data_IF_082342770052
#
_entry.id   IF_082342770052
#
_cell.length_a   1.000
_cell.length_b   1.000
_cell.length_c   1.000
_cell.angle_alpha   90.00
_cell.angle_beta   90.00
_cell.angle_gamma   90.00
#
_symmetry.space_group_name_H-M   'P 1'
#
loop_
_entity.id
_entity.type
_entity.pdbx_description
1 polymer ?
#
# COMPACT_ATOMS: atom_id res chain seq x y z
N UNK A 1 -38.53 66.51 -1.72
CA UNK A 1 -39.69 65.00 -1.63
C UNK A 1 -38.76 64.86 -2.84
N UNK A 2 -37.96 63.56 -2.45
CA UNK A 2 -37.36 62.47 -3.67
C UNK A 2 -37.11 61.27 -3.08
N UNK A 3 -38.16 60.18 -3.47
CA UNK A 3 -37.75 59.27 -3.01
C UNK A 3 -36.39 58.44 -3.09
N UNK A 4 -36.22 57.74 -2.48
CA UNK A 4 -34.89 56.85 -2.20
C UNK A 4 -35.97 55.00 -2.15
N UNK A 5 -35.37 54.43 -3.36
CA UNK A 5 -36.16 53.34 -3.26
C UNK A 5 -34.69 52.77 -2.54
N UNK A 6 -35.41 51.60 -1.36
CA UNK A 6 -34.73 50.65 -0.33
C UNK A 6 -34.64 49.60 -1.30
N UNK A 7 -33.26 49.14 -1.73
CA UNK A 7 -32.95 47.28 -2.08
C UNK A 7 -32.66 46.85 -1.03
N UNK A 8 -33.38 45.20 -0.55
CA UNK A 8 -33.20 44.91 0.34
C UNK A 8 -31.40 43.96 0.21
N UNK A 9 -31.06 43.64 1.07
CA UNK A 9 -29.55 43.09 1.63
C UNK A 9 -29.84 41.51 0.71
N UNK A 10 -29.06 41.33 -0.30
CA UNK A 10 -28.76 39.83 -0.74
C UNK A 10 -27.09 39.62 0.32
N UNK A 11 -27.46 39.25 1.94
CA UNK A 11 -26.61 38.38 2.19
C UNK A 11 -27.32 37.10 3.00
N UNK A 12 -26.72 35.81 2.13
CA UNK A 12 -27.24 34.53 2.39
C UNK A 12 -27.46 34.15 0.73
N UNK A 13 -26.14 33.68 0.19
CA UNK A 13 -25.72 32.59 -0.30
C UNK A 13 -24.21 32.96 -0.92
N UNK A 14 -23.46 32.54 0.33
CA UNK A 14 -21.95 32.28 -0.06
C UNK A 14 -21.74 31.21 0.76
N UNK A 15 -21.77 29.61 0.71
CA UNK A 15 -21.07 28.80 1.58
C UNK A 15 -21.18 27.27 0.40
N UNK A 16 -21.47 27.72 -0.62
CA UNK A 16 -21.37 26.22 -1.57
C UNK A 16 -20.78 26.71 -3.16
N UNK A 17 -19.49 26.43 -2.87
CA UNK A 17 -18.49 26.95 -4.22
C UNK A 17 -17.18 26.11 -4.07
N UNK A 18 -16.43 26.31 -2.86
CA UNK A 18 -15.05 26.04 -2.72
C UNK A 18 -14.44 24.64 -2.68
N UNK A 19 -15.18 24.12 -4.06
CA UNK A 19 -14.61 22.61 -4.10
C UNK A 19 -14.17 22.07 -5.54
N UNK A 20 -14.49 23.18 -6.41
CA UNK A 20 -13.80 22.74 -7.91
C UNK A 20 -13.03 23.23 -8.49
N UNK A 21 -11.88 22.39 -8.00
CA UNK A 21 -10.40 22.53 -8.47
C UNK A 21 -9.17 21.74 -8.07
N UNK A 22 -10.33 20.24 -8.61
CA UNK A 22 -9.47 19.20 -9.56
C UNK A 22 -9.86 19.25 -10.65
N UNK A 23 -9.55 19.32 -11.89
CA UNK A 23 -9.56 18.86 -13.02
C UNK A 23 -10.45 18.05 -13.30
N UNK A 24 -11.93 17.14 -13.43
CA UNK A 24 -12.61 16.44 -13.63
C UNK A 24 -12.20 15.41 -14.68
N UNK A 25 -11.34 14.12 -14.85
CA UNK A 25 -11.95 13.05 -14.69
C UNK A 25 -12.37 12.51 -16.46
N UNK A 26 -11.34 12.67 -17.39
CA UNK A 26 -11.53 12.17 -18.48
C UNK A 26 -10.96 10.82 -18.60
N UNK A 27 -9.96 10.40 -17.74
CA UNK A 27 -9.06 9.56 -18.08
C UNK A 27 -9.54 7.83 -16.80
N UNK A 28 -10.33 8.08 -15.99
CA UNK A 28 -10.49 7.31 -14.84
C UNK A 28 -11.23 5.80 -15.55
N UNK A 29 -11.98 6.23 -17.12
CA UNK A 29 -12.81 5.13 -16.97
C UNK A 29 -12.20 4.14 -17.85
N UNK A 30 -11.00 4.19 -18.81
CA UNK A 30 -11.02 3.16 -19.77
C UNK A 30 -9.80 2.34 -18.75
N UNK A 31 -8.65 3.15 -17.53
CA UNK A 31 -7.93 2.13 -16.84
C UNK A 31 -8.64 1.48 -16.15
N UNK A 32 -9.42 1.89 -15.08
CA UNK A 32 -9.92 1.23 -14.40
C UNK A 32 -11.14 0.08 -15.00
N UNK A 33 -11.38 0.16 -16.23
CA UNK A 33 -12.05 -1.09 -16.92
C UNK A 33 -11.64 -1.74 -17.76
N UNK A 34 -10.26 -1.23 -18.22
CA UNK A 34 -9.42 -2.34 -19.10
C UNK A 34 -8.91 -3.43 -18.64
N UNK A 35 -9.31 -4.24 -17.66
CA UNK A 35 -8.36 -5.09 -17.17
C UNK A 35 -9.08 -5.80 -15.55
N UNK A 36 -9.79 -6.74 -15.87
CA UNK A 36 -10.92 -7.65 -14.92
C UNK A 36 -9.85 -8.11 -14.20
N UNK A 37 -8.81 -8.46 -14.64
CA UNK A 37 -7.96 -9.80 -13.72
C UNK A 37 -6.47 -8.92 -12.78
N UNK A 38 -6.36 -7.48 -13.37
CA UNK A 38 -5.14 -6.78 -12.47
C UNK A 38 -5.44 -5.31 -12.75
N UNK A 39 -5.06 -4.59 -11.51
CA UNK A 39 -5.22 -3.14 -11.48
C UNK A 39 -4.08 -2.81 -12.86
N UNK A 40 -4.32 -2.18 -13.84
CA UNK A 40 -3.26 -1.78 -14.75
C UNK A 40 -2.89 -0.50 -14.59
N UNK A 41 -2.64 0.09 -13.11
CA UNK A 41 -1.84 1.35 -12.71
C UNK A 41 -0.62 1.12 -12.08
N UNK A 42 0.13 2.29 -12.46
CA UNK A 42 1.81 2.42 -12.14
C UNK A 42 1.55 2.74 -10.67
N UNK A 43 1.09 3.99 -10.56
CA UNK A 43 0.94 4.63 -8.85
C UNK A 43 -0.91 5.13 -9.16
N UNK A 44 -0.82 5.68 -8.19
CA UNK A 44 -2.37 6.15 -7.77
C UNK A 44 -2.22 6.65 -6.14
N UNK A 45 -2.77 8.11 -6.89
CA UNK A 45 -2.85 9.22 -5.38
C UNK A 45 -3.86 9.76 -5.00
N UNK A 46 -4.63 10.12 -3.95
CA UNK A 46 -5.48 10.12 -3.31
C UNK A 46 -5.80 10.93 -2.10
N UNK A 47 -6.49 11.59 -1.46
CA UNK A 47 -6.72 12.21 -0.28
C UNK A 47 -6.37 10.68 0.79
N UNK A 48 -5.70 11.24 1.62
CA UNK A 48 -5.46 9.72 3.15
C UNK A 48 -6.95 9.60 3.59
N UNK A 49 -7.93 10.27 4.22
CA UNK A 49 -9.27 10.06 4.48
C UNK A 49 -10.00 9.37 3.76
N UNK A 50 -10.05 9.67 2.33
CA UNK A 50 -10.89 9.09 1.65
C UNK A 50 -10.35 7.39 1.29
N UNK A 51 -8.51 7.09 1.50
CA UNK A 51 -8.71 6.04 1.24
C UNK A 51 -8.89 5.20 2.58
N UNK A 52 -8.65 5.94 3.88
CA UNK A 52 -9.21 5.19 5.07
C UNK A 52 -10.87 4.72 4.66
N UNK A 53 -11.47 5.88 4.51
CA UNK A 53 -13.08 5.21 4.63
C UNK A 53 -13.62 4.37 2.89
N UNK A 54 -12.76 4.09 2.39
CA UNK A 54 -13.07 3.32 0.88
C UNK A 54 -11.84 1.77 1.34
N UNK A 55 -10.97 1.70 2.22
CA UNK A 55 -10.44 0.57 2.37
C UNK A 55 -10.40 0.66 3.86
N UNK A 56 -11.89 0.29 5.16
CA UNK A 56 -11.30 0.06 6.95
C UNK A 56 -11.34 -1.04 6.64
N UNK A 57 -11.00 -2.05 6.23
CA UNK A 57 -10.56 -3.67 6.51
C UNK A 57 -9.28 -3.24 6.90
N UNK A 58 -8.43 -2.41 5.81
CA UNK A 58 -7.12 -2.19 5.56
C UNK A 58 -6.12 -1.33 6.38
N UNK A 59 -7.35 -0.20 6.79
CA UNK A 59 -6.32 1.38 7.49
C UNK A 59 -7.61 1.34 8.03
N UNK A 60 -7.29 1.84 9.47
CA UNK A 60 -8.25 2.39 10.46
C UNK A 60 -7.27 3.85 11.00
N UNK A 61 -8.65 4.61 11.17
CA UNK A 61 -7.62 5.63 11.95
C UNK A 61 -8.68 5.40 13.11
N UNK A 62 -7.86 5.41 14.55
CA UNK A 62 -8.39 5.69 15.25
C UNK A 62 -7.77 6.75 16.57
N UNK A 63 -8.19 7.68 16.71
CA UNK A 63 -7.52 8.56 17.81
C UNK A 63 -6.78 9.51 16.97
N UNK A 64 -5.58 9.89 17.59
CA UNK A 64 -4.19 9.82 16.70
C UNK A 64 -3.83 8.68 15.72
N UNK A 65 -4.21 7.70 15.76
CA UNK A 65 -3.41 6.45 15.62
C UNK A 65 -3.98 5.94 14.23
N UNK A 66 -3.19 6.03 13.31
CA UNK A 66 -3.19 4.87 12.01
C UNK A 66 -2.92 3.68 11.81
N UNK A 67 -3.87 2.64 12.33
CA UNK A 67 -3.70 1.05 11.82
C UNK A 67 -3.58 0.66 10.73
N UNK A 68 -2.73 0.12 10.55
CA UNK A 68 -2.50 -0.91 9.37
C UNK A 68 -2.86 -2.36 9.51
N UNK A 69 -4.45 -2.76 8.76
CA UNK A 69 -4.41 -4.07 8.97
C UNK A 69 -4.08 -5.28 8.21
N UNK A 70 -2.83 -6.01 8.03
CA UNK A 70 -2.14 -6.68 7.00
C UNK A 70 -2.53 -8.39 7.05
N UNK A 71 -3.28 -8.76 7.86
CA UNK A 71 -3.32 -10.20 7.68
C UNK A 71 -3.52 -11.23 6.40
N UNK A 72 -4.38 -10.33 5.75
CA UNK A 72 -4.82 -11.13 4.29
C UNK A 72 -5.17 -9.86 3.02
N UNK A 73 -4.16 -9.53 3.08
CA UNK A 73 -3.81 -8.17 1.72
C UNK A 73 -3.70 -7.00 2.43
N UNK A 74 -4.04 -6.02 2.03
CA UNK A 74 -3.53 -4.48 2.54
C UNK A 74 -2.31 -4.01 1.64
N UNK A 75 -1.20 -2.76 2.32
CA UNK A 75 -0.76 -2.34 2.00
C UNK A 75 0.72 -2.00 2.87
N UNK A 76 2.21 -2.33 2.16
CA UNK A 76 3.40 -2.07 2.88
C UNK A 76 3.52 -0.56 2.73
N UNK A 77 2.89 0.05 4.52
CA UNK A 77 3.08 1.28 4.83
C UNK A 77 4.95 1.66 4.91
N UNK A 78 5.02 2.47 4.40
CA UNK A 78 6.95 2.59 4.19
C UNK A 78 6.65 4.04 5.34
N UNK A 79 7.25 4.65 6.41
CA UNK A 79 7.25 5.89 6.66
C UNK A 79 8.29 5.65 8.06
N UNK A 80 8.52 6.92 9.08
CA UNK A 80 9.37 6.82 10.18
C UNK A 80 8.61 7.01 11.11
N UNK A 81 7.12 6.64 11.37
CA UNK A 81 6.31 6.14 12.04
C UNK A 81 4.89 7.52 12.74
N UNK A 82 5.46 8.43 11.99
CA UNK A 82 4.63 9.49 12.01
C UNK A 82 4.21 10.33 10.98
N UNK A 83 2.94 11.43 10.82
CA UNK A 83 2.61 11.73 9.89
C UNK A 83 1.72 13.03 10.47
N UNK A 84 1.86 13.78 9.26
CA UNK A 84 0.72 15.77 9.88
C UNK A 84 -0.38 15.51 9.38
N UNK A 85 -1.53 15.46 9.78
CA UNK A 85 -3.27 15.73 9.07
C UNK A 85 -3.98 16.73 9.79
N UNK A 86 -4.02 17.65 9.09
CA UNK A 86 -5.25 18.26 9.87
C UNK A 86 -4.31 19.62 10.74
N UNK A 87 -3.08 19.64 10.77
CA UNK A 87 -2.48 20.22 11.69
C UNK A 87 -2.23 19.78 12.85
N UNK A 88 -2.63 18.54 12.84
CA UNK A 88 -2.45 17.51 13.92
C UNK A 88 -1.11 16.43 13.79
N UNK A 89 -0.26 15.72 14.52
CA UNK A 89 0.19 14.62 14.28
C UNK A 89 -0.03 13.23 14.70
N UNK A 90 -0.27 12.42 14.04
CA UNK A 90 -0.18 11.22 13.59
C UNK A 90 0.59 9.97 14.10
N UNK A 91 0.50 9.29 14.88
CA UNK A 91 1.28 7.96 14.84
C UNK A 91 0.94 7.09 13.47
N UNK A 92 1.90 5.91 12.96
CA UNK A 92 1.66 5.07 12.46
C UNK A 92 1.83 3.24 12.82
N UNK A 93 0.93 2.45 13.12
CA UNK A 93 1.26 1.29 13.46
C UNK A 93 1.12 0.41 12.25
N UNK A 94 2.22 -0.67 12.65
CA UNK A 94 2.37 -1.54 11.70
C UNK A 94 2.85 -1.13 10.11
N UNK A 95 4.13 -0.73 10.41
CA UNK A 95 4.70 0.12 9.14
C UNK A 95 5.89 -0.74 8.92
N UNK A 96 6.73 -0.62 7.48
CA UNK A 96 8.25 -0.48 7.41
C UNK A 96 8.52 0.86 7.41
N UNK A 97 9.96 0.51 8.10
CA UNK A 97 10.68 1.78 8.71
C UNK A 97 11.24 2.28 7.20
N UNK A 98 11.56 3.54 6.75
CA UNK A 98 12.23 4.16 5.26
C UNK A 98 13.40 3.51 4.89
N UNK A 99 14.23 3.18 6.28
CA UNK A 99 15.42 3.03 6.31
C UNK A 99 15.85 1.63 7.09
N UNK A 100 16.03 0.49 6.27
CA UNK A 100 16.35 -0.76 6.92
C UNK A 100 17.68 -1.12 7.20
N UNK A 101 18.16 -1.80 8.10
CA UNK A 101 19.66 -2.32 7.86
C UNK A 101 19.19 -4.22 7.49
N UNK A 102 20.37 -4.45 6.87
CA UNK A 102 19.86 -5.80 6.27
C UNK A 102 21.71 -6.64 6.54
N UNK A 103 21.70 -7.15 7.35
CA UNK A 103 22.78 -8.09 7.79
C UNK A 103 23.11 -8.88 7.38
N UNK A 104 22.40 -10.41 6.69
CA UNK A 104 22.24 -11.40 5.76
C UNK A 104 21.71 -11.35 4.80
N UNK A 105 22.11 -12.28 3.57
CA UNK A 105 20.85 -12.51 2.39
C UNK A 105 19.62 -13.35 3.05
N UNK A 106 19.30 -13.62 3.92
CA UNK A 106 18.22 -14.00 4.27
C UNK A 106 17.64 -13.16 4.91
N UNK A 107 17.77 -11.64 5.62
CA UNK A 107 17.51 -10.22 5.77
C UNK A 107 16.48 -10.14 3.98
N UNK A 108 18.02 -9.88 3.56
CA UNK A 108 17.89 -9.40 2.35
C UNK A 108 16.30 -10.15 1.45
N UNK A 109 16.29 -11.81 1.24
CA UNK A 109 15.72 -12.27 0.93
C UNK A 109 13.95 -12.01 1.66
N UNK A 110 13.77 -12.27 2.94
CA UNK A 110 12.32 -11.83 3.47
C UNK A 110 12.46 -10.27 3.17
N UNK A 111 13.39 -9.24 3.22
CA UNK A 111 12.61 -7.56 2.99
C UNK A 111 12.63 -7.69 1.74
N UNK A 112 12.92 -8.35 0.88
CA UNK A 112 12.58 -7.95 -0.73
C UNK A 112 11.21 -9.03 -1.22
N UNK A 113 11.02 -10.05 -0.65
CA UNK A 113 9.14 -10.67 -0.83
C UNK A 113 8.55 -10.14 0.58
N UNK A 114 8.72 -9.50 1.44
CA UNK A 114 8.27 -8.18 2.08
C UNK A 114 7.90 -7.35 1.29
N UNK A 115 8.65 -6.34 0.57
CA UNK A 115 8.28 -4.79 -0.27
C UNK A 115 7.51 -5.35 -1.27
N UNK A 116 7.91 -6.22 -2.32
CA UNK A 116 6.92 -6.86 -2.75
C UNK A 116 5.92 -7.48 -2.94
N UNK A 117 5.27 -7.73 -1.39
CA UNK A 117 4.04 -8.74 -1.53
C UNK A 117 2.91 -7.53 -1.76
N UNK A 118 2.79 -6.75 -1.60
CA UNK A 118 1.79 -5.62 -1.46
C UNK A 118 2.03 -4.29 -2.24
N UNK A 119 1.12 -3.47 -2.55
CA UNK A 119 1.40 -2.58 -2.99
C UNK A 119 1.96 -1.51 -1.62
N UNK A 120 2.86 -0.62 -2.02
CA UNK A 120 3.59 0.41 -1.01
C UNK A 120 2.77 1.26 -1.25
N UNK A 121 2.72 2.09 0.27
CA UNK A 121 1.79 3.20 1.06
C UNK A 121 2.95 4.12 0.68
N UNK A 122 2.67 5.51 0.41
CA UNK A 122 3.30 6.60 0.69
C UNK A 122 2.27 7.73 1.72
N UNK A 123 2.66 7.62 2.74
CA UNK A 123 1.81 9.55 3.20
C UNK A 123 2.36 10.69 2.90
N UNK A 124 2.15 11.54 2.49
CA UNK A 124 2.90 12.91 1.91
C UNK A 124 1.86 14.11 1.87
N UNK A 125 2.31 15.41 2.36
CA UNK A 125 1.92 16.11 2.30
C UNK A 125 1.83 17.29 1.55
N UNK A 126 0.66 18.27 0.91
CA UNK A 126 1.00 19.20 -0.02
C UNK A 126 -0.15 20.34 0.14
N UNK A 127 0.57 21.53 0.06
CA UNK A 127 0.13 22.57 0.36
C UNK A 127 -0.65 23.64 -1.01
N UNK A 128 -1.98 23.73 -1.40
CA UNK A 128 -2.78 24.04 -2.44
C UNK A 128 -1.46 25.63 -2.91
N UNK A 129 -0.78 25.84 -3.85
CA UNK A 129 -0.70 27.27 -3.96
C UNK A 129 -1.04 28.85 -4.24
N UNK A 130 -2.41 28.37 -4.63
CA UNK A 130 -3.42 29.74 -5.06
C UNK A 130 -4.14 30.10 -3.75
N UNK A 131 -3.93 29.17 -2.79
CA UNK A 131 -5.01 29.26 -1.56
C UNK A 131 -4.37 30.45 -0.41
N UNK A 132 -5.27 31.65 0.03
CA UNK A 132 -4.85 32.68 0.97
C UNK A 132 -4.66 31.75 2.28
N UNK A 133 -5.18 30.39 2.10
CA UNK A 133 -5.19 29.66 3.57
C UNK A 133 -4.27 28.70 3.27
N UNK A 134 -3.46 28.58 4.59
CA UNK A 134 -2.38 27.30 4.54
C UNK A 134 -2.79 26.32 4.51
N UNK A 135 -4.32 25.55 3.73
CA UNK A 135 -4.99 24.28 3.87
C UNK A 135 -3.67 22.81 3.07
N UNK A 136 -3.09 22.45 3.98
CA UNK A 136 -2.34 21.55 3.69
C UNK A 136 -3.15 20.61 3.27
N UNK A 137 -2.86 19.78 2.83
CA UNK A 137 -3.33 18.23 2.43
C UNK A 137 -2.77 17.20 2.74
N UNK A 138 -3.48 16.20 3.68
CA UNK A 138 -2.54 14.52 3.12
C UNK A 138 -2.81 13.83 2.63
N UNK A 139 -1.88 13.59 1.75
CA UNK A 139 -2.41 12.58 0.14
C UNK A 139 -1.43 10.77 0.72
N UNK A 140 -2.23 10.16 -0.02
CA UNK A 140 -1.87 8.53 -0.08
C UNK A 140 -1.48 8.34 -1.22
N UNK A 141 -0.11 8.00 -1.32
CA UNK A 141 0.65 7.63 -2.75
C UNK A 141 0.54 5.82 -2.69
N UNK A 142 -0.57 5.42 -3.49
CA UNK A 142 -0.04 3.80 -3.58
C UNK A 142 0.74 3.39 -4.99
N UNK A 143 1.99 2.86 -4.74
CA UNK A 143 2.59 2.42 -5.67
C UNK A 143 2.59 0.87 -5.75
N UNK A 144 1.94 0.54 -7.26
CA UNK A 144 1.86 -0.84 -7.47
C UNK A 144 2.76 -1.96 -8.00
N UNK A 145 3.51 -1.92 -6.57
CA UNK A 145 4.77 -3.38 -6.88
C UNK A 145 4.45 -4.78 -7.79
N UNK A 146 3.01 -5.08 -8.14
CA UNK A 146 2.46 -5.82 -8.91
C UNK A 146 2.96 -5.19 -10.79
N UNK A 147 2.67 -3.91 -10.97
CA UNK A 147 2.60 -3.80 -12.57
C UNK A 147 4.28 -3.82 -12.80
N UNK A 148 4.19 -4.38 -14.27
CA UNK A 148 5.60 -4.65 -15.04
C UNK A 148 6.44 -3.97 -14.98
N UNK A 149 6.24 -2.61 -14.99
CA UNK A 149 7.43 -1.76 -15.18
C UNK A 149 7.67 -1.05 -13.70
N UNK A 150 6.77 -0.93 -12.56
CA UNK A 150 7.18 -0.65 -11.67
C UNK A 150 8.12 -1.78 -10.91
N UNK A 151 7.70 -2.79 -10.69
CA UNK A 151 8.20 -3.90 -10.23
C UNK A 151 9.98 -4.33 -11.27
N UNK A 152 9.88 -4.24 -11.99
CA UNK A 152 11.19 -4.22 -13.02
C UNK A 152 12.39 -3.44 -12.57
N UNK A 153 11.78 -1.98 -12.57
CA UNK A 153 12.66 -0.73 -11.65
C UNK A 153 13.03 -1.19 -10.36
N UNK A 154 11.70 -1.60 -9.42
CA UNK A 154 12.13 -2.23 -7.42
C UNK A 154 13.50 -3.43 -7.75
N UNK A 155 12.47 -4.25 -8.51
CA UNK A 155 13.79 -6.46 -8.19
C UNK A 155 14.95 -5.77 -9.28
N UNK A 156 14.39 -4.97 -10.44
CA UNK A 156 15.89 -4.92 -10.67
C UNK A 156 17.04 -3.95 -10.42
N UNK A 157 16.89 -2.81 -9.53
CA UNK A 157 17.53 -2.29 -8.58
C UNK A 157 17.86 -3.29 -7.41
N UNK A 158 17.22 -4.00 -6.95
CA UNK A 158 17.53 -4.89 -5.98
C UNK A 158 18.27 -5.98 -6.17
N UNK A 159 18.24 -6.69 -7.59
CA UNK A 159 18.94 -7.48 -8.23
C UNK A 159 20.41 -6.65 -8.23
N UNK A 160 20.79 -5.86 -8.88
CA UNK A 160 21.64 -5.41 -9.29
C UNK A 160 22.64 -4.95 -7.85
N UNK A 161 21.88 -4.97 -6.83
CA UNK A 161 22.70 -5.33 -5.65
C UNK A 161 23.58 -6.59 -5.34
N UNK A 162 22.43 -7.90 -5.34
CA UNK A 162 22.86 -9.02 -5.26
C UNK A 162 23.78 -9.24 -5.86
N UNK A 163 24.15 -8.96 -7.46
CA UNK A 163 25.50 -9.09 -8.19
C UNK A 163 26.58 -8.02 -7.74
N UNK A 164 26.87 -7.33 -7.15
CA UNK A 164 27.52 -6.64 -6.50
C UNK A 164 28.13 -6.54 -5.02
N UNK A 165 27.38 -7.85 -4.43
CA UNK A 165 27.47 -8.05 -3.00
C UNK A 165 28.50 -9.52 -2.80
N UNK A 166 29.87 -9.32 -3.49
CA UNK A 166 31.23 -10.03 -2.78
C UNK A 166 31.81 -9.39 -1.53
N UNK A 167 30.92 -9.33 -0.40
CA UNK A 167 31.78 -9.02 0.68
C UNK A 167 31.92 -7.50 0.75
N UNK A 168 30.81 -6.73 0.39
CA UNK A 168 30.68 -5.25 0.48
C UNK A 168 29.24 -4.47 1.15
N UNK A 169 29.25 -3.43 2.24
CA UNK A 169 28.52 -2.81 2.47
C UNK A 169 27.73 -1.91 1.15
N UNK A 170 26.44 -2.34 1.30
CA UNK A 170 25.37 -1.64 0.11
C UNK A 170 24.61 -0.63 0.18
N UNK A 171 23.81 0.73 -0.04
CA UNK A 171 23.17 1.69 0.16
C UNK A 171 22.34 1.46 -0.89
N UNK A 172 20.96 0.90 -1.46
CA UNK A 172 19.72 1.05 -2.30
C UNK A 172 19.17 2.27 -1.26
N UNK A 173 18.53 3.23 -2.44
CA UNK A 173 17.45 4.35 -2.28
C UNK A 173 16.99 4.15 -3.20
N UNK A 174 15.12 3.90 -2.90
CA UNK A 174 14.05 4.66 -4.00
C UNK A 174 13.56 5.90 -4.42
N UNK A 175 13.56 6.29 -4.79
CA UNK A 175 13.19 7.76 -4.82
C UNK A 175 11.86 7.99 -5.65
N UNK A 176 11.01 8.28 -4.76
CA UNK A 176 9.62 8.79 -5.96
C UNK A 176 9.20 10.42 -6.13
N UNK A 177 9.94 11.23 -5.28
CA UNK A 177 9.58 12.60 -4.85
C UNK A 177 9.85 13.18 -6.11
N UNK A 178 10.67 13.13 -7.47
CA UNK A 178 10.47 13.56 -8.85
C UNK A 178 9.31 13.70 -9.13
N UNK A 179 8.66 12.44 -9.62
CA UNK A 179 7.59 11.56 -10.08
C UNK A 179 5.76 12.52 -9.68
N UNK A 180 6.55 12.51 -7.77
CA UNK A 180 4.87 13.27 -7.40
C UNK A 180 5.14 14.47 -7.46
N UNK A 181 6.41 15.14 -6.96
CA UNK A 181 6.49 16.20 -6.92
C UNK A 181 5.58 17.11 -8.75
N UNK A 182 5.95 16.65 -9.65
CA UNK A 182 6.06 17.17 -11.00
C UNK A 182 4.20 16.96 -11.03
N UNK A 183 3.78 15.32 -10.59
CA UNK A 183 2.49 15.99 -10.63
C UNK A 183 1.63 16.46 -9.56
N UNK A 184 1.64 16.77 -8.28
CA UNK A 184 1.57 17.58 -7.67
C UNK A 184 1.42 19.24 -8.23
N UNK A 185 2.37 19.64 -8.96
CA UNK A 185 2.69 21.13 -9.30
C UNK A 185 1.71 21.07 -10.71
N UNK A 186 1.56 20.24 -11.50
CA UNK A 186 0.52 19.87 -12.29
C UNK A 186 -0.95 20.52 -12.06
N UNK A 187 -1.20 19.58 -10.70
CA UNK A 187 -2.80 20.15 -9.91
C UNK A 187 -2.71 21.04 -9.14
N UNK A 188 -1.54 22.26 -9.15
CA UNK A 188 -1.61 23.47 -8.42
C UNK A 188 -0.88 23.07 -6.67
N UNK A 189 -0.56 21.77 -6.64
CA UNK A 189 -0.36 21.54 -5.15
C UNK A 189 1.42 21.58 -5.01
N UNK A 190 2.05 22.23 -3.78
CA UNK A 190 3.43 22.12 -3.99
C UNK A 190 4.06 20.75 -2.42
N UNK A 191 4.73 20.04 -2.82
CA UNK A 191 4.92 19.10 -1.88
C UNK A 191 5.23 19.74 -0.66
N UNK A 192 5.01 19.35 0.99
CA UNK A 192 5.52 20.45 1.86
C UNK A 192 6.70 19.56 2.60
N UNK A 193 6.64 18.20 2.30
CA UNK A 193 7.56 17.16 3.26
C UNK A 193 8.34 16.16 2.35
N UNK A 194 9.18 16.55 1.91
CA UNK A 194 10.11 16.29 0.45
C UNK A 194 10.76 15.14 1.17
N UNK A 195 11.06 14.55 2.49
CA UNK A 195 11.95 13.15 2.55
C UNK A 195 10.93 12.19 2.36
N UNK A 196 9.54 12.34 2.64
CA UNK A 196 8.66 10.90 2.85
C UNK A 196 8.47 10.33 1.67
N UNK A 197 9.34 10.79 0.17
CA UNK A 197 8.67 9.95 -0.74
C UNK A 197 10.03 8.96 -1.08
N UNK A 198 10.67 8.94 -0.10
CA UNK A 198 11.60 8.03 -0.41
C UNK A 198 11.67 6.31 0.75
N UNK A 199 12.47 5.13 0.37
CA UNK A 199 13.13 4.20 1.22
C UNK A 199 14.43 3.55 0.73
N UNK A 200 15.02 2.90 1.65
CA UNK A 200 16.32 2.72 1.74
C UNK A 200 16.85 1.82 2.31
N UNK A 201 17.42 0.72 1.90
CA UNK A 201 18.15 -0.69 2.69
C UNK A 201 19.41 -0.54 2.70
N UNK A 202 20.16 -0.37 3.76
CA UNK A 202 22.01 -0.59 3.91
C UNK A 202 22.40 -2.04 4.02
N UNK A 203 22.40 -3.21 3.28
CA UNK A 203 23.02 -4.46 3.63
C UNK A 203 24.43 -4.05 4.27
N UNK A 204 24.78 -4.86 5.05
CA UNK A 204 25.62 -4.83 5.72
C UNK A 204 26.92 -6.11 5.88
N UNK A 205 27.62 -6.11 5.52
CA UNK A 205 28.56 -7.16 5.98
C UNK A 205 29.75 -6.97 7.01
N UNK A 206 30.12 -8.34 7.93
CA UNK A 206 31.65 -7.63 8.77
C UNK A 206 32.48 -8.04 7.84
N UNK A 207 32.89 -7.07 7.08
CA UNK A 207 33.45 -7.24 5.84
C UNK A 207 35.05 -6.35 6.90
N UNK A 208 36.37 -6.99 6.65
CA UNK A 208 37.45 -6.37 7.41
C UNK A 208 38.12 -5.24 6.32
N UNK A 209 37.80 -5.02 5.07
CA UNK A 209 38.40 -4.24 4.91
C UNK A 209 37.27 -3.81 3.30
N UNK A 210 36.53 -2.94 3.35
CA UNK A 210 34.93 -1.58 2.77
C UNK A 210 35.24 -1.18 1.89
N UNK A 211 36.63 -1.31 1.27
CA UNK A 211 37.15 -0.08 0.50
C UNK A 211 36.35 0.50 -0.88
N UNK A 212 35.08 -0.13 -1.10
CA UNK A 212 34.23 0.41 -2.10
C UNK A 212 33.08 0.94 -1.36
N UNK A 213 33.10 0.99 -0.08
CA UNK A 213 32.09 1.98 0.74
C UNK A 213 33.29 3.12 0.84
N UNK A 214 34.58 2.87 1.34
CA UNK A 214 35.31 4.40 1.65
C UNK A 214 35.92 5.10 -0.25
N UNK A 215 35.13 4.33 -0.94
CA UNK A 215 35.21 5.06 -2.52
C UNK A 215 34.11 5.31 -2.34
N UNK A 216 32.88 5.20 -2.28
CA UNK A 216 31.43 5.59 -2.19
C UNK A 216 30.62 5.22 -3.56
N UNK A 217 31.23 4.22 -4.13
CA UNK A 217 30.68 3.25 -4.94
C UNK A 217 29.15 2.52 -4.32
N UNK A 218 29.32 2.23 -3.10
CA UNK A 218 28.47 1.35 -2.43
C UNK A 218 26.91 1.79 -2.35
N UNK A 219 26.53 3.19 -2.70
CA UNK A 219 25.34 3.92 -2.84
C UNK A 219 24.79 3.77 -3.56
N UNK A 220 23.61 3.37 -4.13
CA UNK A 220 23.20 3.73 -5.70
C UNK A 220 21.62 4.23 -5.12
N UNK A 221 21.16 5.60 -5.95
CA UNK A 221 19.88 5.95 -6.09
C UNK A 221 19.24 5.66 -7.12
N UNK A 222 18.12 5.00 -7.10
CA UNK A 222 17.06 4.66 -8.03
C UNK A 222 16.02 5.44 -8.34
N UNK A 223 15.88 6.49 -8.73
CA UNK A 223 14.41 7.40 -9.41
C UNK A 223 13.16 6.32 -9.82
N UNK A 224 12.38 5.90 -8.77
CA UNK A 224 11.08 5.25 -9.56
C UNK A 224 9.95 6.33 -10.20
N UNK A 225 9.77 5.78 -11.57
CA UNK A 225 9.20 6.44 -12.78
C UNK A 225 7.80 5.67 -12.70
N UNK A 226 6.71 6.45 -13.17
CA UNK A 226 5.77 6.02 -13.61
C UNK A 226 4.49 7.15 -14.08
N UNK A 227 3.37 6.37 -14.21
CA UNK A 227 2.06 7.45 -14.70
C UNK A 227 1.47 7.31 -13.16
N UNK A 228 1.15 8.36 -12.62
CA UNK A 228 0.57 8.68 -11.38
C UNK A 228 -1.03 8.89 -12.05
N UNK A 229 -1.92 8.21 -11.46
CA UNK A 229 -3.34 8.58 -12.06
C UNK A 229 -4.39 9.07 -10.37
N UNK A 230 -5.01 9.82 -10.59
CA UNK A 230 -5.77 10.53 -10.17
C UNK A 230 -6.70 9.25 -9.27
N UNK A 231 -6.86 9.27 -8.12
CA UNK A 231 -8.16 8.25 -7.27
C UNK A 231 -9.14 9.27 -6.66
N UNK A 232 -8.98 10.62 -6.52
CA UNK A 232 -10.16 11.74 -5.93
C UNK A 232 -11.56 11.31 -6.42
N UNK A 233 -12.12 11.15 -5.71
CA UNK A 233 -13.20 10.86 -5.93
C UNK A 233 -14.49 11.88 -5.21
N UNK A 234 -15.58 12.70 -6.11
CA UNK A 234 -16.90 13.23 -4.65
C UNK A 234 -18.21 12.86 -5.37
N UNK A 235 -18.34 12.08 -6.32
CA UNK A 235 -19.68 11.20 -6.48
C UNK A 235 -19.54 9.70 -6.26
N UNK A 236 -20.79 9.32 -5.73
CA UNK A 236 -21.09 7.58 -5.48
C UNK A 236 -20.37 6.54 -6.33
N UNK A 237 -20.97 7.36 -8.10
CA UNK A 237 -20.43 6.24 -8.84
C UNK A 237 -18.96 6.35 -9.14
N UNK A 238 -18.38 7.17 -8.24
CA UNK A 238 -17.37 7.24 -9.47
C UNK A 238 -16.38 6.62 -7.71
N UNK A 239 -16.73 6.66 -6.74
CA UNK A 239 -16.17 6.45 -4.93
C UNK A 239 -16.56 4.77 -5.26
N UNK A 240 -17.63 4.29 -5.98
CA UNK A 240 -17.65 2.85 -6.05
C UNK A 240 -16.37 2.20 -6.87
N UNK A 241 -16.04 2.77 -7.92
CA UNK A 241 -15.16 2.40 -8.98
C UNK A 241 -13.61 2.50 -8.60
N UNK A 242 -13.72 3.62 -7.73
CA UNK A 242 -11.77 3.36 -7.15
C UNK A 242 -12.28 2.56 -5.66
N UNK A 243 -13.16 2.43 -5.24
CA UNK A 243 -13.13 1.23 -4.16
C UNK A 243 -12.99 -0.23 -4.44
N UNK A 244 -13.47 -0.64 -6.25
CA UNK A 244 -13.44 -1.99 -6.38
C UNK A 244 -11.92 -1.77 -7.02
N UNK A 245 -11.52 -0.88 -7.40
CA UNK A 245 -10.01 -0.19 -7.58
C UNK A 245 -8.97 -0.88 -6.92
N UNK A 246 -9.23 0.00 -5.28
CA UNK A 246 -8.29 -0.35 -4.63
C UNK A 246 -8.76 -1.94 -3.93
N UNK A 247 -9.99 -2.59 -3.93
CA UNK A 247 -9.64 -3.69 -3.60
C UNK A 247 -9.05 -5.06 -4.65
N UNK A 248 -9.10 -4.53 -5.91
CA UNK A 248 -7.98 -5.06 -6.73
C UNK A 248 -5.88 -4.73 -5.97
N UNK A 249 -6.17 -3.79 -5.72
CA UNK A 249 -4.78 -3.42 -5.33
C UNK A 249 -4.36 -3.99 -4.17
N UNK A 250 -5.48 -4.43 -3.08
CA UNK A 250 -5.36 -4.87 -1.31
C UNK A 250 -4.99 -6.36 -1.58
N UNK A 251 -5.66 -6.96 -2.77
CA UNK A 251 -6.27 -8.21 -2.81
C UNK A 251 -4.71 -9.06 -2.56
N UNK A 252 -4.48 -10.32 -1.42
CA UNK A 252 -3.64 -10.95 -1.07
C UNK A 252 -2.96 -11.34 -2.68
N UNK A 253 -1.53 -11.38 -2.79
CA UNK A 253 -0.77 -12.72 -3.68
C UNK A 253 -1.16 -14.22 -4.25
N UNK A 254 -1.75 -14.26 -4.43
CA UNK A 254 -2.13 -15.50 -4.63
C UNK A 254 -1.41 -16.44 -5.60
N UNK A 255 -0.44 -16.84 -5.22
CA UNK A 255 0.92 -17.66 -5.97
C UNK A 255 -0.43 -18.77 -6.46
N UNK A 256 -0.19 -18.53 -7.46
CA UNK A 256 -0.62 -19.71 -8.09
C UNK A 256 0.48 -20.51 -8.54
N UNK A 257 0.34 -22.00 -8.02
CA UNK A 257 1.32 -22.22 -7.75
C UNK A 257 1.90 -22.61 -9.11
N UNK A 258 3.55 -22.44 -9.59
CA UNK A 258 3.59 -23.23 -10.82
C UNK A 258 3.53 -24.93 -10.14
N UNK A 259 3.36 -25.08 -11.09
CA UNK A 259 3.08 -27.18 -11.26
C UNK A 259 4.48 -27.92 -11.66
N UNK A 260 4.61 -27.49 -10.36
CA UNK A 260 6.30 -28.61 -9.86
C UNK A 260 6.38 -28.93 -8.60
N UNK A 261 4.97 -29.62 -8.56
CA UNK A 261 4.80 -30.68 -7.34
C UNK A 261 6.09 -31.59 -7.78
N UNK A 262 6.75 -31.75 -6.83
CA UNK A 262 7.57 -32.78 -5.90
C UNK A 262 7.90 -32.35 -4.77
N UNK A 263 7.05 -32.85 -3.59
CA UNK A 263 7.12 -33.10 -2.45
C UNK A 263 7.58 -34.27 -2.24
N UNK A 264 8.72 -34.61 -1.61
CA UNK A 264 8.66 -36.37 -0.93
C UNK A 264 7.84 -35.74 0.79
N UNK A 265 7.19 -36.79 0.88
CA UNK A 265 6.50 -37.16 1.66
C UNK A 265 7.35 -36.89 3.14
N UNK A 266 6.64 -36.93 4.71
CA UNK A 266 6.98 -37.30 5.85
C UNK A 266 7.57 -36.02 6.69
N UNK A 267 6.78 -35.46 7.63
CA UNK A 267 6.12 -36.08 8.69
C UNK A 267 4.80 -35.89 8.90
N UNK A 268 3.73 -36.54 9.51
CA UNK A 268 2.54 -36.55 10.52
C UNK A 268 3.19 -36.82 11.77
N UNK A 269 1.90 -35.94 12.74
CA UNK A 269 1.57 -36.63 14.07
C UNK A 269 2.82 -36.33 15.13
N UNK A 270 2.33 -35.50 15.88
CA UNK A 270 1.11 -36.11 16.95
C UNK A 270 1.06 -34.58 18.10
N UNK A 271 0.15 -34.49 18.55
CA UNK A 271 -0.65 -33.65 19.82
C UNK A 271 0.31 -32.83 20.79
N UNK A 272 -0.79 -32.17 21.44
CA UNK A 272 -1.78 -32.20 22.21
C UNK A 272 -3.00 -31.30 22.27
N UNK A 273 -4.36 -31.67 21.97
CA UNK A 273 -5.26 -31.98 23.32
C UNK A 273 -5.99 -30.97 23.60
N UNK A 274 -7.34 -30.63 23.51
CA UNK A 274 -8.24 -30.02 24.04
C UNK A 274 -9.73 -30.84 23.72
N UNK A 275 -9.94 -31.66 24.99
CA UNK A 275 -11.34 -32.20 25.26
C UNK A 275 -12.70 -31.55 25.29
N UNK A 276 -13.58 -31.72 24.40
CA UNK A 276 -14.75 -31.06 25.05
C UNK A 276 -16.41 -32.13 24.53
N UNK A 277 -16.91 -32.68 25.46
CA UNK A 277 -18.05 -32.83 24.85
C UNK A 277 -18.60 -34.16 24.41
N UNK A 278 -19.18 -35.03 24.73
CA UNK A 278 -19.81 -36.54 24.85
C UNK A 278 -20.92 -36.08 24.67
N UNK A 279 -21.96 -36.86 23.49
CA UNK A 279 -22.98 -37.28 23.17
C UNK A 279 -23.21 -38.20 22.62
N UNK A 280 -23.69 -39.53 22.97
CA UNK A 280 -24.07 -41.18 22.49
C UNK A 280 -25.43 -40.33 22.43
N UNK A 281 -25.91 -41.09 21.05
CA UNK A 281 -27.13 -41.38 20.94
C UNK A 281 -26.88 -42.68 19.51
N UNK A 282 -27.22 -43.87 20.37
CA UNK A 282 -27.59 -45.38 20.17
C UNK A 282 -28.84 -45.70 19.87
N UNK A 283 -28.65 -46.29 18.15
CA UNK A 283 -29.65 -47.40 17.47
C UNK A 283 -29.49 -48.06 17.31
N UNK A 284 -30.09 -49.06 17.42
CA UNK A 284 -30.17 -50.74 17.59
C UNK A 284 -30.80 -50.66 15.91
N UNK A 285 -29.63 -51.47 15.50
CA UNK A 285 -30.71 -52.59 14.59
C UNK A 285 -29.72 -54.22 14.73
N UNK A 286 -31.25 -54.57 14.46
CA UNK A 286 -30.90 -55.89 14.77
C UNK A 286 -31.19 -57.00 13.47
N UNK A 287 -30.46 -58.23 13.11
CA UNK A 287 -30.26 -58.53 11.71
C UNK A 287 -31.39 -59.84 11.02
N UNK A 288 -31.53 -60.09 9.99
CA UNK A 288 -32.02 -61.09 9.36
C UNK A 288 -31.14 -62.27 8.87
N UNK A 289 -31.39 -63.24 9.80
CA UNK A 289 -31.36 -64.30 9.66
C UNK A 289 -30.81 -65.16 8.02
N UNK A 290 -30.20 -65.97 7.94
CA UNK A 290 -30.49 -67.34 7.15
C UNK A 290 -29.46 -68.43 7.44
N UNK A 291 -29.44 -69.49 6.66
CA UNK A 291 -29.56 -70.55 7.51
C UNK A 291 -28.28 -71.70 7.30
N UNK A 292 -29.00 -73.14 7.91
CA UNK A 292 -28.82 -74.42 7.72
C UNK A 292 -27.61 -75.20 8.39
N UNK A 293 -28.50 -75.89 9.60
CA UNK A 293 -28.24 -77.09 9.71
C UNK A 293 -26.89 -78.25 9.16
N UNK A 294 -26.20 -79.05 10.16
CA UNK A 294 -25.81 -80.14 10.24
C UNK A 294 -24.94 -80.40 11.60
N UNK A 295 -24.69 -81.43 12.84
CA UNK A 295 -25.97 -82.65 12.77
C UNK A 295 -25.92 -83.37 13.94
#
# INVERSE_FOLDING_TARGET
MAEAQRHPSYEGRQRLDSMESMKSMSSINSVILGSMTTANCEMGLLPLKLLVELQPQYLRLEGDTLISVNQNGGFNIVSDGTFRMDGGTFQINNFINRKVELRSHFEYKDYRESILSKAILFITNGKKMSSRSDSERTFALIVNTRHPRIKSQVEGSMNDVISSVMGENYNLQFVLKNVVSDYLMRQNFQLTEEDTLSFSFTFKLDVFLDIFHLLGLSKKACSVTGNIISLHCTTPDKKEKVKIFLAKMTSPLVRMGSSSDRRPSVFSLDVIDEQFGQSSDYFHETPPQSPLTQK
#
